data_IF_099176633665
#
_entry.id   IF_099176633665
#
_cell.length_a   1.000
_cell.length_b   1.000
_cell.length_c   1.000
_cell.angle_alpha   90.00
_cell.angle_beta   90.00
_cell.angle_gamma   90.00
#
_symmetry.space_group_name_H-M   'P 1'
#
loop_
_entity.id
_entity.type
_entity.pdbx_description
1 polymer ?
#
# COMPACT_ATOMS: atom_id res chain seq x y z
N UNK A 1 -1.54 -1.90 17.90
CA UNK A 1 -2.62 -1.86 16.18
C UNK A 1 -2.03 -3.35 15.85
N UNK A 2 -2.25 -4.37 15.29
CA UNK A 2 -1.88 -5.78 14.72
C UNK A 2 -2.71 -5.46 13.06
N UNK A 3 -1.72 -5.82 12.56
CA UNK A 3 -1.94 -5.69 11.12
C UNK A 3 -1.59 -6.84 10.46
N UNK A 4 -2.04 -8.08 9.35
CA UNK A 4 -1.60 -8.52 8.35
C UNK A 4 -0.59 -7.45 7.86
N UNK A 5 0.92 -7.85 7.71
CA UNK A 5 1.77 -7.88 6.68
C UNK A 5 1.68 -8.23 5.42
N UNK A 6 1.80 -7.39 4.33
CA UNK A 6 1.80 -7.25 3.30
C UNK A 6 3.00 -6.64 2.52
N UNK A 7 4.31 -7.13 3.04
CA UNK A 7 5.51 -6.55 2.44
C UNK A 7 5.63 -6.14 1.21
N UNK A 8 5.06 -6.75 -0.02
CA UNK A 8 5.50 -6.87 -1.53
C UNK A 8 6.65 -7.63 -1.87
N UNK A 9 6.99 -7.88 -3.28
CA UNK A 9 8.12 -8.28 -3.46
C UNK A 9 9.09 -7.90 -3.53
N UNK A 10 9.39 -6.72 -3.73
CA UNK A 10 10.48 -6.04 -4.26
C UNK A 10 11.56 -6.23 -3.02
N UNK A 11 10.67 -5.49 -1.65
CA UNK A 11 11.17 -4.86 -0.24
C UNK A 11 11.72 -6.58 0.56
N UNK A 12 11.13 -8.06 -0.25
CA UNK A 12 11.99 -9.39 0.13
C UNK A 12 12.84 -9.82 -1.08
N UNK A 13 13.30 -8.91 -1.66
CA UNK A 13 14.17 -9.37 -2.54
C UNK A 13 15.37 -7.90 -3.11
N UNK A 14 15.07 -7.31 -4.44
CA UNK A 14 15.75 -6.66 -4.67
C UNK A 14 16.13 -5.34 -3.98
N UNK A 15 14.87 -4.76 -2.85
CA UNK A 15 15.42 -4.11 -2.09
C UNK A 15 14.85 -4.23 -0.82
N UNK A 16 15.74 -4.81 -0.10
CA UNK A 16 15.43 -5.75 1.39
C UNK A 16 15.56 -4.91 2.77
N UNK A 17 16.46 -3.89 2.41
CA UNK A 17 16.29 -2.65 3.71
C UNK A 17 15.12 -2.31 3.58
N UNK A 18 14.09 -2.16 2.86
CA UNK A 18 13.02 -1.22 3.44
C UNK A 18 12.49 -2.34 3.89
N UNK A 19 12.30 -3.65 3.91
CA UNK A 19 11.68 -4.60 5.37
C UNK A 19 12.16 -4.57 6.66
N UNK A 20 13.71 -4.29 6.62
CA UNK A 20 14.18 -4.12 7.57
C UNK A 20 13.73 -2.79 8.37
N UNK A 21 13.97 -2.19 7.80
CA UNK A 21 13.36 -0.79 8.25
C UNK A 21 11.86 -0.79 8.40
N UNK A 22 10.95 -1.25 7.60
CA UNK A 22 9.52 -1.42 8.20
C UNK A 22 9.46 -2.26 10.00
N UNK A 23 10.16 -3.08 9.66
CA UNK A 23 9.83 -3.84 10.94
C UNK A 23 10.53 -3.12 11.98
N UNK A 24 11.69 -2.41 12.07
CA UNK A 24 11.68 -1.86 13.32
C UNK A 24 11.01 -1.04 13.51
N UNK A 25 10.24 0.38 12.73
CA UNK A 25 10.02 1.02 13.02
C UNK A 25 8.28 0.79 13.06
N UNK A 26 8.28 0.01 12.93
CA UNK A 26 6.67 -0.54 13.53
C UNK A 26 6.58 -0.93 14.59
N UNK A 27 7.74 -1.71 15.27
CA UNK A 27 7.77 -1.96 16.54
C UNK A 27 7.86 -0.36 17.73
N UNK A 28 8.74 0.24 17.06
CA UNK A 28 8.48 2.12 17.71
C UNK A 28 7.09 2.62 17.77
N UNK A 29 5.91 2.44 16.66
CA UNK A 29 5.06 2.84 16.20
C UNK A 29 3.89 2.47 16.92
N UNK A 30 4.13 1.49 18.00
CA UNK A 30 3.34 0.07 18.39
C UNK A 30 2.83 -0.89 17.31
N UNK A 31 3.02 -1.07 16.46
CA UNK A 31 2.60 -1.57 15.03
C UNK A 31 2.92 -3.12 15.13
N UNK A 32 2.07 -4.10 15.61
CA UNK A 32 2.39 -5.08 15.18
C UNK A 32 2.27 -6.32 14.06
N UNK A 33 3.16 -6.24 13.36
CA UNK A 33 3.32 -7.13 12.41
C UNK A 33 3.30 -8.53 12.15
N UNK A 34 2.00 -9.12 11.64
CA UNK A 34 1.69 -10.05 11.60
C UNK A 34 2.08 -10.90 9.85
N UNK A 35 3.09 -11.72 9.94
CA UNK A 35 3.41 -12.00 9.22
C UNK A 35 2.91 -13.45 8.24
N UNK A 36 2.26 -14.31 9.32
CA UNK A 36 2.10 -15.50 8.96
C UNK A 36 0.75 -15.37 8.54
N UNK A 37 -0.03 -14.36 8.54
CA UNK A 37 -1.42 -14.02 8.20
C UNK A 37 -1.76 -13.63 6.81
N UNK A 38 -0.08 -13.90 6.18
CA UNK A 38 -0.24 -13.43 4.49
C UNK A 38 0.93 -14.39 3.89
N UNK A 39 1.34 -15.72 4.62
CA UNK A 39 2.50 -16.20 4.41
C UNK A 39 2.63 -17.20 2.90
N UNK A 40 0.99 -17.23 2.42
CA UNK A 40 0.72 -17.54 1.41
C UNK A 40 0.21 -16.75 0.04
N UNK A 41 0.03 -15.30 0.37
CA UNK A 41 -0.25 -14.37 -0.02
C UNK A 41 0.93 -14.69 -1.33
N UNK A 42 0.05 -13.96 -2.84
CA UNK A 42 0.56 -13.74 -3.87
C UNK A 42 1.26 -12.56 -4.17
N UNK A 43 1.89 -12.77 -5.31
CA UNK A 43 2.34 -10.82 -5.63
C UNK A 43 0.75 -10.28 -6.09
N UNK A 44 0.26 -9.27 -6.37
CA UNK A 44 -0.83 -8.50 -6.71
C UNK A 44 -0.62 -8.35 -8.10
N UNK A 45 0.44 -9.16 -9.01
CA UNK A 45 0.30 -8.64 -10.30
C UNK A 45 0.77 -7.18 -10.88
N UNK A 46 1.22 -6.54 -10.27
CA UNK A 46 2.13 -4.86 -10.50
C UNK A 46 0.97 -4.17 -11.41
N UNK A 47 -0.97 -4.30 -11.69
CA UNK A 47 -1.24 -3.87 -12.42
C UNK A 47 -0.79 -4.36 -14.20
N UNK A 48 0.00 -5.10 -14.07
CA UNK A 48 -0.05 -5.59 -15.32
C UNK A 48 -0.71 -6.65 -15.88
N UNK A 49 -0.71 -7.98 -14.64
CA UNK A 49 -2.06 -8.78 -14.59
C UNK A 49 -3.48 -8.01 -14.95
N UNK A 50 -3.52 -6.93 -14.23
CA UNK A 50 -5.23 -6.58 -14.68
C UNK A 50 -5.38 -5.88 -15.91
N UNK A 51 -4.30 -5.13 -16.47
CA UNK A 51 -4.17 -4.93 -17.95
C UNK A 51 -4.74 -6.11 -18.74
N UNK A 52 -4.10 -7.10 -18.57
CA UNK A 52 -4.17 -8.38 -19.39
C UNK A 52 -5.68 -9.21 -19.06
N UNK A 53 -5.58 -9.63 -18.00
CA UNK A 53 -6.75 -10.23 -17.40
C UNK A 53 -7.31 -9.88 -16.29
N UNK A 54 -8.23 -8.74 -16.16
CA UNK A 54 -9.17 -7.96 -15.21
C UNK A 54 -9.49 -9.24 -14.05
N UNK A 55 -9.92 -10.50 -14.17
CA UNK A 55 -10.78 -10.99 -13.41
C UNK A 55 -9.26 -11.91 -12.71
N UNK A 56 -8.89 -12.54 -13.79
CA UNK A 56 -7.63 -13.14 -12.68
C UNK A 56 -6.50 -12.27 -11.98
N UNK A 57 -6.55 -10.98 -12.41
CA UNK A 57 -5.77 -10.19 -11.27
C UNK A 57 -6.50 -9.45 -10.37
N UNK A 58 -8.16 -9.90 -9.81
CA UNK A 58 -8.62 -9.34 -9.26
C UNK A 58 -9.24 -10.15 -8.43
N UNK A 59 -9.48 -11.42 -8.69
CA UNK A 59 -9.15 -12.55 -7.62
C UNK A 59 -7.89 -12.94 -6.93
N UNK A 60 -6.50 -12.71 -7.53
CA UNK A 60 -5.90 -12.26 -6.78
C UNK A 60 -5.69 -11.77 -5.98
N UNK A 61 -5.61 -10.73 -6.21
CA UNK A 61 -6.19 -9.51 -4.77
C UNK A 61 -7.07 -9.92 -3.82
N UNK A 62 -8.67 -10.10 -4.56
CA UNK A 62 -9.19 -10.66 -3.36
C UNK A 62 -8.98 -12.00 -2.32
N UNK A 63 -8.06 -13.19 -3.05
CA UNK A 63 -7.69 -13.96 -2.69
C UNK A 63 -6.54 -13.19 -1.27
N UNK A 64 -5.75 -12.59 -1.40
CA UNK A 64 -4.53 -11.95 -0.56
C UNK A 64 -5.50 -11.37 0.41
N UNK A 65 -6.53 -10.30 0.19
CA UNK A 65 -7.39 -9.75 0.95
C UNK A 65 -8.09 -10.99 2.08
N UNK A 66 -9.11 -12.01 1.21
CA UNK A 66 -9.55 -13.25 1.72
C UNK A 66 -8.59 -13.44 2.75
N UNK A 67 -7.17 -14.06 2.87
CA UNK A 67 -6.59 -14.33 3.86
C UNK A 67 -6.60 -14.18 4.96
N UNK A 68 -6.68 -12.00 5.10
CA UNK A 68 -6.06 -11.33 6.13
C UNK A 68 -7.61 -11.05 7.01
N UNK A 69 -8.88 -11.48 6.01
CA UNK A 69 -10.25 -11.44 6.48
C UNK A 69 -10.37 -12.23 7.16
N UNK A 70 -9.59 -13.76 6.89
CA UNK A 70 -10.29 -15.03 7.66
C UNK A 70 -9.14 -14.74 8.94
N UNK A 71 -8.13 -13.84 9.30
CA UNK A 71 -7.59 -13.83 10.61
C UNK A 71 -8.33 -12.67 11.64
N UNK A 72 -8.90 -12.40 10.60
CA UNK A 72 -9.57 -10.46 11.06
C UNK A 72 -8.74 -9.81 11.79
N UNK A 73 -7.53 -9.24 10.59
CA UNK A 73 -6.69 -8.59 10.39
C UNK A 73 -6.40 -7.48 9.40
N UNK A 74 -6.76 -6.36 9.79
CA UNK A 74 -6.29 -5.00 8.81
C UNK A 74 -4.92 -5.34 8.09
N UNK A 75 -4.84 -5.18 6.69
CA UNK A 75 -3.98 -5.23 5.46
C UNK A 75 -2.93 -4.31 5.89
N UNK A 76 -1.44 -4.50 6.20
CA UNK A 76 -0.54 -3.22 6.20
C UNK A 76 0.38 -3.40 4.81
N UNK A 77 0.10 -2.43 4.14
CA UNK A 77 1.85 -2.65 3.05
C UNK A 77 2.34 -1.21 3.09
N UNK A 78 3.47 -1.35 2.26
CA UNK A 78 5.03 -0.53 2.18
C UNK A 78 5.17 -0.37 0.74
N UNK A 79 4.24 -1.10 -0.21
CA UNK A 79 4.17 -0.65 -1.51
C UNK A 79 3.10 0.41 -2.41
N UNK A 80 3.42 1.02 -2.69
CA UNK A 80 2.36 1.98 -3.41
C UNK A 80 1.96 1.44 -4.44
N UNK A 81 2.72 0.49 -5.54
CA UNK A 81 2.28 -0.31 -6.15
C UNK A 81 1.06 -1.41 -5.82
N UNK A 82 1.39 -2.06 -4.52
CA UNK A 82 0.58 -3.23 -4.36
C UNK A 82 -0.99 -2.61 -3.33
N UNK A 83 -0.55 -1.13 -2.42
CA UNK A 83 -1.43 -0.14 -2.41
C UNK A 83 -2.63 -0.49 -3.26
N UNK A 84 -2.41 0.45 -4.33
CA UNK A 84 -3.10 1.32 -5.83
C UNK A 84 -3.55 -0.53 -6.22
N UNK A 85 -2.94 -1.25 -6.24
CA UNK A 85 -3.73 -2.63 -7.15
C UNK A 85 -5.01 -3.08 -6.35
N UNK A 86 -4.57 -3.19 -5.09
CA UNK A 86 -5.54 -3.80 -4.19
C UNK A 86 -6.67 -3.04 -3.90
N UNK A 87 -6.34 -1.30 -4.08
CA UNK A 87 -7.35 -0.62 -3.55
C UNK A 87 -8.63 -1.02 -4.79
N UNK A 88 -7.87 -0.90 -6.01
CA UNK A 88 -8.41 -1.04 -7.27
C UNK A 88 -9.29 -1.91 -7.15
N UNK A 89 -9.04 -3.32 -7.04
CA UNK A 89 -9.83 -4.50 -6.69
C UNK A 89 -10.86 -4.45 -5.95
N UNK A 90 -10.53 -3.85 -4.14
CA UNK A 90 -11.59 -3.59 -3.62
C UNK A 90 -12.84 -2.53 -3.79
N UNK A 91 -12.44 -1.49 -4.85
CA UNK A 91 -13.33 -0.59 -5.27
C UNK A 91 -14.03 -1.92 -6.64
N UNK A 92 -13.42 -2.55 -7.36
CA UNK A 92 -14.86 -3.10 -8.61
C UNK A 92 -15.34 -4.03 -7.49
N UNK A 93 -14.96 -4.44 -6.64
CA UNK A 93 -15.64 -5.67 -5.69
C UNK A 93 -16.92 -5.13 -4.60
N UNK A 94 -17.07 -4.00 -4.54
CA UNK A 94 -18.16 -3.92 -4.31
C UNK A 94 -19.29 -3.81 -5.18
N UNK A 95 -19.06 -4.34 -6.64
CA UNK A 95 -20.08 -5.04 -7.00
C UNK A 95 -20.11 -5.87 -6.80
N UNK A 96 -21.79 -6.64 -6.45
CA UNK A 96 -21.94 -7.74 -5.58
C UNK A 96 -22.10 -9.05 -6.53
N UNK A 97 -22.27 -9.10 -7.41
CA UNK A 97 -22.28 -10.00 -8.48
C UNK A 97 -20.86 -10.20 -9.09
N UNK A 98 -20.06 -9.62 -9.34
CA UNK A 98 -18.57 -9.20 -9.47
C UNK A 98 -17.80 -10.21 -8.23
N UNK A 99 -17.96 -9.65 -7.30
CA UNK A 99 -18.11 -10.41 -6.20
C UNK A 99 -18.18 -11.13 -5.54
N UNK A 100 -19.27 -12.16 -5.64
CA UNK A 100 -19.83 -13.11 -5.81
C UNK A 100 -19.58 -14.20 -6.80
N UNK A 101 -18.93 -13.64 -7.94
CA UNK A 101 -18.30 -14.62 -9.39
C UNK A 101 -16.50 -15.03 -8.59
N UNK A 102 -16.15 -13.54 -8.10
CA UNK A 102 -14.79 -14.14 -7.78
C UNK A 102 -14.62 -15.12 -6.43
N UNK A 103 -15.44 -15.01 -5.66
CA UNK A 103 -15.92 -16.15 -3.98
C UNK A 103 -16.02 -17.20 -4.53
N UNK A 104 -16.64 -17.81 -5.84
CA UNK A 104 -17.12 -19.17 -6.14
C UNK A 104 -15.33 -19.82 -6.84
N UNK A 105 -14.48 -19.00 -6.98
CA UNK A 105 -12.93 -19.75 -7.05
C UNK A 105 -12.20 -19.64 -5.89
N UNK A 106 -12.86 -18.54 -4.45
CA UNK A 106 -11.93 -18.49 -3.39
C UNK A 106 -12.11 -19.64 -3.19
N UNK A 107 -13.97 -20.08 -2.81
CA UNK A 107 -14.37 -20.95 -2.28
C UNK A 107 -13.64 -22.60 -2.30
N UNK A 108 -12.69 -22.76 -3.68
CA UNK A 108 -12.10 -24.12 -3.48
C UNK A 108 -10.76 -24.23 -2.23
N UNK A 109 -10.22 -22.82 -1.66
CA UNK A 109 -9.26 -22.89 -0.81
C UNK A 109 -10.18 -22.83 0.34
N UNK A 110 -11.33 -22.31 0.51
CA UNK A 110 -11.82 -22.03 2.03
C UNK A 110 -12.21 -20.53 2.47
N UNK A 111 -11.87 -19.74 1.26
CA UNK A 111 -11.57 -18.25 1.53
C UNK A 111 -12.82 -17.21 1.26
N UNK A 112 -12.90 -16.27 1.34
CA UNK A 112 -14.36 -15.41 1.02
C UNK A 112 -13.95 -14.11 0.96
N UNK A 113 -13.96 -13.43 -0.08
CA UNK A 113 -13.68 -11.75 0.31
C UNK A 113 -15.05 -11.11 0.62
N UNK A 114 -15.58 -10.75 2.02
CA UNK A 114 -16.15 -9.72 2.36
C UNK A 114 -15.97 -8.28 2.06
N UNK A 115 -15.21 -7.67 2.09
CA UNK A 115 -14.83 -6.52 1.81
C UNK A 115 -15.04 -5.57 2.99
N UNK A 116 -14.42 -6.03 4.28
CA UNK A 116 -14.45 -5.42 5.65
C UNK A 116 -13.46 -5.52 5.96
N UNK A 117 -11.77 -5.37 5.13
CA UNK A 117 -10.66 -5.52 5.50
C UNK A 117 -9.96 -4.73 4.40
N UNK A 118 -9.78 -3.49 4.61
CA UNK A 118 -9.08 -2.53 3.37
C UNK A 118 -7.69 -2.55 3.49
N UNK A 119 -7.06 -2.65 2.26
CA UNK A 119 -5.41 -2.46 2.18
C UNK A 119 -5.16 -1.31 2.72
N UNK A 120 -4.16 -0.67 3.76
CA UNK A 120 -3.92 0.16 4.24
C UNK A 120 -2.45 0.87 4.20
N UNK A 121 -1.72 1.75 3.86
CA UNK A 121 -0.45 2.12 3.06
C UNK A 121 0.23 2.86 4.67
N UNK A 122 1.66 2.01 4.94
CA UNK A 122 1.84 2.76 6.41
C UNK A 122 1.74 4.18 6.62
N UNK A 123 1.99 4.97 5.27
CA UNK A 123 2.06 6.07 5.52
C UNK A 123 0.70 6.77 6.02
N UNK A 124 -0.46 5.95 5.27
CA UNK A 124 -1.20 6.62 5.80
C UNK A 124 -1.52 6.30 7.10
N UNK A 125 -1.59 4.90 7.91
CA UNK A 125 -1.50 4.74 9.13
C UNK A 125 -0.92 5.55 10.22
N UNK A 126 0.20 6.45 9.59
CA UNK A 126 1.16 7.31 10.46
C UNK A 126 0.32 8.48 10.68
N UNK A 127 -0.13 9.19 9.18
CA UNK A 127 -0.34 10.60 9.20
C UNK A 127 -2.41 10.33 10.05
N UNK A 128 -3.45 9.24 9.79
CA UNK A 128 -4.70 9.07 10.01
C UNK A 128 -4.71 8.54 11.28
N UNK A 129 -3.96 7.76 11.65
CA UNK A 129 -4.08 6.62 13.03
C UNK A 129 -3.03 7.15 14.06
N UNK A 130 -2.16 7.54 13.72
CA UNK A 130 -0.99 7.68 14.51
C UNK A 130 -1.10 9.05 14.98
N UNK A 131 -1.10 10.12 14.33
CA UNK A 131 -1.01 11.33 14.07
C UNK A 131 0.44 12.24 14.29
N UNK A 132 0.34 13.22 13.66
CA UNK A 132 1.38 13.97 14.14
C UNK A 132 2.34 14.15 15.75
N UNK A 133 0.85 14.45 16.79
CA UNK A 133 1.88 14.63 17.98
C UNK A 133 2.47 13.34 18.56
N UNK A 134 2.20 11.95 18.48
CA UNK A 134 2.52 10.91 18.78
C UNK A 134 3.99 10.76 17.92
N UNK A 135 3.54 11.14 16.59
CA UNK A 135 4.85 10.36 15.72
C UNK A 135 6.27 11.52 15.65
N UNK A 136 5.99 12.81 16.26
CA UNK A 136 7.51 13.66 16.50
C UNK A 136 7.63 13.01 18.04
N UNK A 137 6.85 12.82 18.81
CA UNK A 137 7.18 12.38 20.33
C UNK A 137 8.29 11.07 20.23
N UNK A 138 7.99 10.13 18.82
CA UNK A 138 9.22 8.94 19.04
C UNK A 138 10.03 9.58 17.72
N UNK A 139 10.23 10.41 17.51
CA UNK A 139 11.62 10.86 16.79
C UNK A 139 12.37 10.96 17.68
N UNK A 140 13.95 10.11 17.43
CA UNK A 140 15.05 10.29 18.35
C UNK A 140 16.17 11.16 17.65
N UNK A 141 16.59 11.42 16.10
CA UNK A 141 16.96 12.36 16.00
C UNK A 141 16.56 13.30 14.86
N UNK A 142 16.34 14.15 14.81
CA UNK A 142 15.98 15.02 13.59
C UNK A 142 16.76 15.33 12.80
N UNK A 143 16.44 15.33 11.76
CA UNK A 143 16.54 15.56 10.37
C UNK A 143 17.36 16.81 9.71
N UNK A 144 17.43 17.83 10.77
CA UNK A 144 17.44 19.22 10.53
C UNK A 144 19.20 19.12 9.31
N UNK A 145 18.60 20.13 8.27
CA UNK A 145 19.22 21.16 7.38
C UNK A 145 19.14 19.72 5.83
N UNK A 146 18.27 18.58 6.19
CA UNK A 146 17.97 18.15 5.07
C UNK A 146 17.11 18.29 4.51
N UNK A 147 17.42 18.69 2.93
CA UNK A 147 15.96 19.11 2.46
C UNK A 147 15.60 17.50 1.26
N UNK A 148 14.02 17.37 1.69
CA UNK A 148 13.51 16.27 0.67
C UNK A 148 12.90 16.36 -0.30
N UNK A 149 12.94 16.00 -1.01
CA UNK A 149 11.56 15.90 -1.90
C UNK A 149 10.55 15.01 -2.46
N UNK A 150 9.12 15.14 -2.33
CA UNK A 150 8.51 13.75 -2.01
C UNK A 150 8.07 13.57 -3.83
N UNK A 151 8.27 12.09 -3.39
CA UNK A 151 7.84 11.41 -4.53
C UNK A 151 7.06 10.17 -4.13
N UNK A 152 5.32 10.85 -4.75
CA UNK A 152 4.54 9.73 -4.09
C UNK A 152 3.96 8.35 -5.38
N UNK A 153 4.93 8.27 -6.18
CA UNK A 153 4.51 7.60 -7.18
C UNK A 153 2.61 7.16 -7.72
N UNK A 154 2.59 6.64 -9.03
CA UNK A 154 1.46 7.05 -9.40
C UNK A 154 0.25 6.27 -8.63
N UNK A 155 0.48 4.64 -8.14
CA UNK A 155 -0.68 4.04 -7.24
C UNK A 155 -0.38 4.28 -6.06
N UNK A 156 -0.21 5.39 -5.28
CA UNK A 156 -0.91 6.32 -4.22
C UNK A 156 -1.77 7.10 -3.93
N UNK A 157 -1.75 7.80 -5.54
CA UNK A 157 -2.27 9.16 -6.02
C UNK A 157 -3.55 8.81 -6.81
N UNK A 158 -3.22 7.72 -7.27
CA UNK A 158 -4.38 7.46 -8.46
C UNK A 158 -4.84 5.97 -8.57
N UNK A 159 -6.36 5.47 -8.85
CA UNK A 159 -7.17 6.38 -9.49
C UNK A 159 -7.52 6.82 -7.71
N UNK A 160 -7.89 7.98 -7.39
CA UNK A 160 -7.96 9.10 -6.14
C UNK A 160 -9.66 8.46 -5.61
N UNK A 161 -10.62 7.98 -6.42
CA UNK A 161 -12.16 7.18 -6.22
C UNK A 161 -11.33 5.66 -5.51
N UNK A 162 -10.50 5.20 -5.81
CA UNK A 162 -10.26 3.44 -5.25
C UNK A 162 -9.71 3.93 -3.71
N UNK A 163 -8.40 5.06 -3.74
CA UNK A 163 -7.92 5.14 -2.36
C UNK A 163 -8.51 6.10 -1.74
N UNK A 164 -9.96 6.25 -2.10
CA UNK A 164 -10.83 6.94 -1.08
C UNK A 164 -9.78 8.54 -0.76
N UNK A 165 -9.49 9.27 -1.51
CA UNK A 165 -8.91 10.77 -1.26
C UNK A 165 -10.08 11.86 -0.69
N UNK A 166 -11.22 11.57 -1.41
CA UNK A 166 -12.86 12.56 -1.10
C UNK A 166 -12.92 12.46 0.44
N UNK A 167 -12.32 10.96 1.27
CA UNK A 167 -12.62 10.96 2.53
C UNK A 167 -11.88 11.25 3.17
N UNK A 168 -10.40 10.82 2.72
CA UNK A 168 -9.61 11.24 3.35
C UNK A 168 -8.51 12.18 2.68
N UNK A 169 -8.82 13.55 2.97
CA UNK A 169 -8.06 14.59 1.98
C UNK A 169 -6.47 14.95 2.26
N UNK A 170 -6.13 14.20 3.91
CA UNK A 170 -5.03 14.17 4.95
C UNK A 170 -3.96 13.43 3.96
N UNK A 171 -4.50 12.63 2.78
CA UNK A 171 -3.32 11.31 1.94
C UNK A 171 -2.37 12.30 1.23
N UNK A 172 -3.19 13.75 0.79
CA UNK A 172 -2.72 14.33 -0.59
C UNK A 172 -1.35 15.03 0.17
N UNK A 173 -1.02 15.36 1.33
CA UNK A 173 0.52 16.24 2.14
C UNK A 173 1.03 15.11 3.11
N UNK A 174 0.61 13.61 2.98
CA UNK A 174 1.18 12.82 3.88
C UNK A 174 2.62 12.43 3.89
N UNK A 175 3.31 12.56 2.62
CA UNK A 175 4.71 12.84 2.31
C UNK A 175 5.64 13.76 2.95
N UNK A 176 5.09 15.53 2.73
CA UNK A 176 5.13 16.14 3.25
C UNK A 176 5.39 16.31 4.68
N UNK A 177 4.00 15.98 5.24
CA UNK A 177 3.88 15.87 6.75
C UNK A 177 5.10 15.30 7.49
N UNK A 178 5.16 13.96 6.98
CA UNK A 178 6.02 13.08 7.52
C UNK A 178 7.54 13.55 7.35
N UNK A 179 8.09 14.53 6.14
CA UNK A 179 9.44 14.71 5.89
C UNK A 179 9.08 16.16 7.34
N UNK A 180 8.24 16.96 7.25
CA UNK A 180 8.78 17.94 8.34
C UNK A 180 8.30 17.40 9.64
N UNK A 181 7.56 16.37 10.19
CA UNK A 181 7.66 15.76 11.50
C UNK A 181 9.24 14.95 11.55
N UNK A 182 10.20 14.53 10.95
CA UNK A 182 11.04 14.40 11.12
C UNK A 182 12.31 15.85 11.30
N UNK A 183 11.61 16.63 11.43
CA UNK A 183 12.29 17.60 11.04
C UNK A 183 13.50 18.22 9.91
N UNK A 184 12.95 17.67 8.62
CA UNK A 184 13.43 17.94 7.26
C UNK A 184 12.71 18.67 6.90
N UNK A 185 13.28 19.75 5.61
CA UNK A 185 12.49 20.42 4.93
C UNK A 185 12.30 20.06 3.56
N UNK A 186 10.95 20.07 3.50
CA UNK A 186 10.13 20.50 2.49
C UNK A 186 10.94 20.52 0.92
N UNK A 187 11.14 19.88 0.01
CA UNK A 187 11.50 20.80 -1.52
C UNK A 187 10.04 20.63 -2.41
N UNK A 188 9.50 21.97 -2.73
CA UNK A 188 8.36 21.52 -3.30
C UNK A 188 8.76 21.72 -5.19
N UNK A 189 8.27 20.84 -5.42
CA UNK A 189 8.21 20.12 -7.33
C UNK A 189 7.61 19.47 -8.05
N UNK A 190 7.63 20.31 -9.27
CA UNK A 190 6.64 19.65 -10.16
C UNK A 190 6.40 18.39 -10.63
N UNK A 191 7.43 17.26 -9.88
CA UNK A 191 7.34 15.79 -10.23
C UNK A 191 6.87 15.56 -9.13
N UNK A 192 6.39 15.49 -8.19
CA UNK A 192 5.81 15.02 -6.89
C UNK A 192 4.81 13.81 -7.27
N UNK A 193 4.25 14.23 -8.00
CA UNK A 193 3.08 13.33 -8.93
C UNK A 193 3.24 12.62 -10.32
N UNK A 194 4.75 12.93 -10.46
CA UNK A 194 4.59 12.87 -12.15
C UNK A 194 4.69 11.32 -12.02
N UNK A 195 4.75 10.34 -13.18
CA UNK A 195 5.53 9.00 -13.01
C UNK A 195 6.44 8.90 -13.45
N UNK A 196 7.09 8.09 -12.75
CA UNK A 196 8.50 7.71 -12.36
C UNK A 196 9.08 6.99 -14.15
N UNK A 197 8.28 6.67 -15.13
CA UNK A 197 8.38 6.06 -15.91
C UNK A 197 8.70 4.75 -16.44
N UNK A 198 8.67 4.00 -14.96
CA UNK A 198 9.29 3.01 -14.94
C UNK A 198 8.55 1.53 -15.98
N UNK A 199 7.28 1.79 -15.57
CA UNK A 199 6.56 0.74 -16.31
C UNK A 199 6.43 0.81 -18.08
N UNK A 200 6.61 1.71 -18.43
CA UNK A 200 6.56 2.60 -19.80
C UNK A 200 8.07 1.59 -20.46
N UNK A 201 9.03 1.99 -19.83
CA UNK A 201 10.32 1.27 -20.06
C UNK A 201 10.56 0.21 -20.19
N UNK A 202 9.98 -1.29 -19.59
CA UNK A 202 9.13 -2.28 -19.53
C UNK A 202 8.74 -2.58 -20.93
N UNK A 203 7.75 -1.74 -21.28
CA UNK A 203 7.33 -2.29 -22.68
C UNK A 203 7.94 -1.14 -23.89
N UNK A 204 8.27 -0.61 -23.85
CA UNK A 204 8.11 0.43 -24.74
C UNK A 204 10.04 0.81 -24.81
N UNK A 205 10.28 -0.19 -26.16
CA UNK A 205 12.17 -0.18 -26.01
C UNK A 205 12.26 1.16 -26.51
N UNK A 206 11.69 1.59 -26.90
CA UNK A 206 12.12 2.98 -27.94
C UNK A 206 12.08 3.82 -26.38
N UNK A 207 11.73 3.81 -25.69
CA UNK A 207 11.49 4.63 -24.11
C UNK A 207 12.81 4.39 -23.18
N UNK A 208 13.32 3.39 -23.20
CA UNK A 208 14.35 3.14 -22.86
C UNK A 208 15.58 3.59 -22.74
#
# INVERSE_FOLDING_TARGET
MKFAFFPGCVSRGACPELYTSTVKISKILGIELDEKALESASCTGAGVLQEKNQLLGDTLNARNIALAEKQNLPILTICSTCQGVMSQAEYRLENEEYRAQINETLAEEGLEYTGKTPTRHILWIIVEEIGEKKFKSLVKRQLDGLRLAPFYGCYLVRPSKALKFYEKPERETCLEDLTEWVGATVVDFPGKTACCGFPIVTINEKAS
#
